data_IF_509429185935
#
_entry.id   IF_509429185935
#
_cell.length_a   1.000
_cell.length_b   1.000
_cell.length_c   1.000
_cell.angle_alpha   90.00
_cell.angle_beta   90.00
_cell.angle_gamma   90.00
#
_symmetry.space_group_name_H-M   'P 1'
#
loop_
_entity.id
_entity.type
_entity.pdbx_description
1 polymer ?
#
# COMPACT_ATOMS: atom_id res chain seq x y z
N UNK A 1 27.10 -17.43 -9.34
CA UNK A 1 26.73 -16.04 -9.71
C UNK A 1 25.69 -15.12 -10.50
N UNK A 2 25.69 -15.71 -11.22
CA UNK A 2 24.36 -15.50 -12.62
C UNK A 2 23.21 -15.02 -12.84
N UNK A 3 22.87 -15.30 -11.54
CA UNK A 3 21.11 -14.91 -11.07
C UNK A 3 21.02 -13.71 -10.40
N UNK A 4 21.92 -12.62 -10.19
CA UNK A 4 21.87 -11.22 -9.34
C UNK A 4 21.74 -10.22 -10.87
N UNK A 5 20.36 -9.52 -11.17
CA UNK A 5 20.65 -8.63 -11.91
C UNK A 5 21.62 -7.26 -12.06
N UNK A 6 21.80 -6.87 -10.86
CA UNK A 6 22.37 -6.10 -10.20
C UNK A 6 24.26 -6.83 -9.76
N UNK A 7 25.10 -6.15 -10.68
CA UNK A 7 26.43 -6.66 -9.81
C UNK A 7 27.10 -5.32 -8.92
N UNK A 8 27.23 -5.42 -8.07
CA UNK A 8 27.97 -4.51 -7.03
C UNK A 8 29.84 -4.98 -6.88
N UNK A 9 30.57 -4.01 -7.47
CA UNK A 9 31.89 -4.23 -7.42
C UNK A 9 32.77 -3.38 -6.50
N UNK A 10 33.08 -3.91 -5.52
CA UNK A 10 33.71 -3.10 -4.29
C UNK A 10 35.12 -3.15 -4.81
N UNK A 11 35.74 -2.27 -5.22
CA UNK A 11 37.30 -2.41 -5.45
C UNK A 11 37.67 -2.56 -4.27
N UNK A 12 39.15 -2.79 -4.10
CA UNK A 12 39.61 -3.30 -2.85
C UNK A 12 40.51 -1.65 -2.55
N UNK A 13 39.99 -0.84 -1.91
CA UNK A 13 40.47 0.83 -1.59
C UNK A 13 42.14 0.81 -1.44
N UNK A 14 42.95 1.04 -2.48
CA UNK A 14 44.21 1.17 -1.93
C UNK A 14 44.20 2.33 -0.79
N UNK A 15 44.85 2.37 0.05
CA UNK A 15 44.92 3.59 1.49
C UNK A 15 44.78 4.59 0.75
N UNK A 16 43.86 6.09 1.16
CA UNK A 16 43.99 7.42 0.90
C UNK A 16 45.39 7.62 1.04
N UNK A 17 46.11 7.58 0.07
CA UNK A 17 47.09 9.03 -0.21
C UNK A 17 46.41 9.73 -1.14
N UNK A 18 46.35 11.09 -0.46
CA UNK A 18 45.70 12.56 -1.27
C UNK A 18 46.44 12.62 -2.50
N UNK A 19 46.13 12.37 -3.52
CA UNK A 19 46.32 12.97 -4.97
C UNK A 19 45.23 13.23 -5.33
N UNK A 20 45.13 14.97 -5.35
CA UNK A 20 44.22 15.79 -7.00
C UNK A 20 43.69 15.15 -7.65
N UNK A 21 42.20 16.18 -7.24
CA UNK A 21 40.85 15.87 -8.14
C UNK A 21 41.26 16.81 -9.71
N UNK A 22 41.72 15.34 -10.72
CA UNK A 22 41.60 15.51 -11.72
C UNK A 22 40.04 15.21 -12.71
N UNK A 23 39.06 16.51 -12.43
CA UNK A 23 38.03 15.83 -13.52
C UNK A 23 38.26 15.77 -14.69
N UNK A 24 37.84 14.44 -15.11
CA UNK A 24 37.93 13.64 -16.52
C UNK A 24 36.79 12.82 -16.43
N UNK A 25 35.31 13.34 -17.26
CA UNK A 25 34.33 12.29 -18.02
C UNK A 25 34.80 12.07 -19.01
N UNK A 26 36.10 11.60 -19.13
CA UNK A 26 35.83 11.32 -20.62
C UNK A 26 36.83 9.27 -21.00
N UNK A 27 35.72 9.33 -22.39
CA UNK A 27 36.09 8.46 -23.04
C UNK A 27 36.65 6.67 -22.57
N UNK A 28 35.60 6.10 -22.74
CA UNK A 28 35.75 4.56 -22.53
C UNK A 28 37.46 4.19 -23.59
N UNK A 29 38.45 3.60 -22.87
CA UNK A 29 39.36 3.02 -23.37
C UNK A 29 40.55 2.47 -22.80
N UNK A 30 40.55 1.44 -21.59
CA UNK A 30 41.68 1.22 -21.23
C UNK A 30 41.56 -0.55 -21.38
N UNK A 31 42.45 -1.24 -21.66
CA UNK A 31 42.40 -2.74 -21.56
C UNK A 31 43.77 -3.07 -20.67
N UNK A 32 43.19 -2.97 -19.07
CA UNK A 32 43.32 -3.85 -18.07
C UNK A 32 42.74 -4.00 -17.12
N UNK A 33 42.68 -5.35 -15.95
CA UNK A 33 41.91 -5.50 -15.25
C UNK A 33 41.91 -4.58 -14.22
N UNK A 34 41.03 -3.11 -14.29
CA UNK A 34 40.37 -2.23 -13.39
C UNK A 34 39.41 -2.44 -13.06
N UNK A 35 39.44 -2.88 -12.08
CA UNK A 35 37.84 -3.32 -11.51
C UNK A 35 37.46 -1.98 -11.12
N UNK A 36 36.53 -1.42 -11.89
CA UNK A 36 35.38 -0.14 -11.98
C UNK A 36 34.80 -0.21 -11.17
N UNK A 37 34.81 0.37 -9.73
CA UNK A 37 33.86 -0.15 -8.79
C UNK A 37 32.71 0.69 -9.10
N UNK A 38 31.92 0.18 -8.97
CA UNK A 38 31.17 0.35 -9.18
C UNK A 38 29.26 -0.34 -9.37
N UNK A 39 28.11 -0.50 -9.42
CA UNK A 39 27.23 -1.03 -9.69
C UNK A 39 27.06 -1.15 -11.20
N UNK A 40 26.67 -2.38 -11.88
CA UNK A 40 26.24 -2.49 -12.92
C UNK A 40 25.15 -3.30 -12.89
N UNK A 41 24.25 -3.12 -13.59
CA UNK A 41 22.53 -3.80 -14.00
C UNK A 41 22.72 -4.09 -15.80
N UNK A 42 22.08 -5.97 -15.68
CA UNK A 42 21.69 -5.90 -17.07
C UNK A 42 21.07 -5.80 -17.54
N UNK A 43 19.58 -4.60 -16.29
CA UNK A 43 18.74 -4.10 -16.91
C UNK A 43 18.79 -2.71 -17.55
N UNK A 44 18.28 -2.65 -18.50
CA UNK A 44 18.23 -1.50 -19.34
C UNK A 44 17.39 -0.22 -18.47
N UNK A 45 17.99 1.09 -17.79
CA UNK A 45 17.74 1.88 -17.27
C UNK A 45 16.30 2.81 -18.22
N UNK A 46 15.29 2.41 -17.25
CA UNK A 46 13.99 3.58 -18.30
C UNK A 46 14.06 4.72 -17.55
N UNK A 47 13.94 5.41 -16.48
CA UNK A 47 13.89 6.47 -16.10
C UNK A 47 15.10 7.35 -16.42
N UNK A 48 14.65 8.50 -16.54
CA UNK A 48 15.75 10.01 -16.49
C UNK A 48 16.93 10.55 -15.19
N UNK A 49 18.22 10.32 -15.74
CA UNK A 49 19.39 10.35 -14.88
C UNK A 49 18.51 12.24 -13.81
N UNK A 50 18.63 12.24 -12.94
CA UNK A 50 18.24 13.53 -11.84
C UNK A 50 19.86 13.98 -12.02
N UNK A 51 19.49 14.95 -12.62
CA UNK A 51 21.05 15.72 -12.91
C UNK A 51 21.36 16.18 -11.63
N UNK A 52 20.26 17.26 -10.91
CA UNK A 52 20.06 17.77 -8.95
C UNK A 52 20.95 16.78 -8.22
N UNK A 53 20.27 15.58 -7.99
CA UNK A 53 21.01 15.11 -7.29
C UNK A 53 22.23 14.66 -7.38
N UNK A 54 23.15 14.44 -8.53
CA UNK A 54 24.03 14.06 -8.91
C UNK A 54 24.69 15.45 -9.09
N UNK A 55 24.47 16.59 -9.12
CA UNK A 55 25.49 17.83 -8.83
C UNK A 55 25.23 17.71 -7.21
N UNK A 56 24.43 17.77 -6.77
CA UNK A 56 24.80 17.93 -5.32
C UNK A 56 25.53 17.02 -4.35
N UNK A 57 25.43 15.51 -4.68
CA UNK A 57 26.39 14.42 -4.39
C UNK A 57 27.76 14.45 -4.74
N UNK A 58 28.30 15.23 -6.54
CA UNK A 58 29.55 15.44 -6.65
C UNK A 58 30.25 16.82 -5.62
N UNK A 59 28.98 18.07 -5.38
CA UNK A 59 29.66 18.47 -4.97
C UNK A 59 29.71 18.65 -3.29
N UNK A 60 28.91 17.73 -2.87
CA UNK A 60 29.06 17.18 -1.74
C UNK A 60 30.79 16.30 -1.06
N UNK A 61 30.94 15.89 -2.46
CA UNK A 61 32.34 14.97 -2.23
C UNK A 61 33.65 15.99 -2.92
N UNK A 62 33.17 17.02 -3.70
CA UNK A 62 33.95 17.61 -3.70
C UNK A 62 34.57 18.76 -2.65
N UNK A 63 33.52 19.09 -1.65
CA UNK A 63 33.78 20.13 -0.65
C UNK A 63 34.76 19.12 0.31
N UNK A 64 34.62 17.41 0.15
CA UNK A 64 36.13 16.95 0.96
C UNK A 64 35.24 16.47 2.74
N UNK A 65 34.06 17.39 3.41
CA UNK A 65 34.38 17.25 4.76
C UNK A 65 33.29 16.49 5.18
N UNK A 66 32.20 16.13 4.11
CA UNK A 66 30.83 15.84 4.80
C UNK A 66 30.54 14.15 5.20
N UNK A 67 30.10 14.20 6.94
CA UNK A 67 30.51 12.50 7.24
C UNK A 67 29.50 11.63 5.99
N UNK A 68 29.95 10.55 5.72
CA UNK A 68 29.40 9.46 5.31
C UNK A 68 27.36 9.07 4.80
N UNK A 69 27.46 9.24 6.35
CA UNK A 69 25.91 9.07 7.21
C UNK A 69 25.28 10.25 6.64
N UNK A 70 25.60 11.52 6.08
CA UNK A 70 24.96 12.46 5.55
C UNK A 70 24.03 11.97 3.84
N UNK A 71 25.40 11.28 3.22
CA UNK A 71 25.48 11.18 1.51
C UNK A 71 24.50 10.12 1.79
N UNK A 72 24.74 9.33 2.65
CA UNK A 72 23.79 7.78 2.77
C UNK A 72 22.35 8.63 3.25
N UNK A 73 21.61 9.64 3.79
CA UNK A 73 20.90 9.63 4.05
C UNK A 73 19.76 10.93 2.49
N UNK A 74 20.91 11.09 1.91
CA UNK A 74 20.43 12.09 0.75
C UNK A 74 20.09 11.00 -0.21
N UNK A 75 20.67 10.29 -0.30
CA UNK A 75 20.37 8.92 -1.12
C UNK A 75 19.20 8.28 -1.07
N UNK A 76 18.62 7.69 0.49
CA UNK A 76 18.19 7.19 1.24
C UNK A 76 16.70 8.01 0.98
N UNK A 77 16.70 9.54 0.76
CA UNK A 77 15.83 10.09 0.86
C UNK A 77 15.37 10.51 -0.67
N UNK A 78 15.79 10.43 -1.48
CA UNK A 78 16.04 10.14 -2.97
C UNK A 78 15.61 9.22 -3.70
N UNK A 79 15.61 7.60 -2.94
CA UNK A 79 14.87 6.95 -3.37
C UNK A 79 13.65 6.39 -2.73
N UNK A 80 13.75 7.26 -1.46
CA UNK A 80 12.00 6.82 -0.89
C UNK A 80 11.03 7.66 -1.61
N UNK A 81 11.63 9.29 -2.28
CA UNK A 81 10.73 10.16 -3.00
C UNK A 81 10.89 9.44 -4.54
N UNK A 82 11.29 9.05 -4.73
CA UNK A 82 11.21 8.19 -6.47
C UNK A 82 10.46 6.92 -5.81
N UNK A 83 10.30 6.21 -5.46
CA UNK A 83 9.03 5.08 -4.88
C UNK A 83 8.06 5.55 -4.82
N UNK A 84 7.92 6.47 -4.13
CA UNK A 84 6.42 7.09 -3.81
C UNK A 84 5.81 7.98 -5.23
N UNK A 85 6.62 8.51 -5.75
CA UNK A 85 6.36 8.99 -7.24
C UNK A 85 5.56 8.15 -7.98
N UNK A 86 6.81 6.82 -7.68
CA UNK A 86 6.77 5.51 -8.49
C UNK A 86 5.17 4.70 -7.93
N UNK A 87 4.51 4.86 -6.91
CA UNK A 87 3.72 4.47 -6.34
C UNK A 87 2.32 5.33 -6.81
N UNK A 88 2.33 6.42 -7.07
CA UNK A 88 1.32 7.39 -7.14
C UNK A 88 0.17 7.17 -8.05
N UNK A 89 0.23 6.35 -9.40
CA UNK A 89 -0.77 6.17 -10.57
C UNK A 89 -1.26 4.85 -9.84
N UNK A 90 -0.57 4.22 -8.96
CA UNK A 90 -1.09 2.68 -8.67
C UNK A 90 -2.28 3.21 -7.42
N UNK A 91 -1.92 4.25 -6.31
CA UNK A 91 -2.26 4.82 -5.29
C UNK A 91 -3.43 5.10 -6.04
N UNK A 92 -3.83 6.04 -7.20
CA UNK A 92 -4.55 7.13 -7.65
C UNK A 92 -5.92 6.10 -8.20
N UNK A 93 -5.28 5.38 -9.01
CA UNK A 93 -6.45 3.94 -9.60
C UNK A 93 -6.99 3.30 -7.87
N UNK A 94 -6.17 2.64 -7.33
CA UNK A 94 -6.62 1.68 -5.87
C UNK A 94 -7.54 2.75 -5.19
N UNK A 95 -7.38 3.26 -4.99
CA UNK A 95 -8.84 4.44 -4.21
C UNK A 95 -9.58 4.98 -4.82
N UNK A 96 -9.75 4.55 -6.10
CA UNK A 96 -11.23 4.29 -7.15
C UNK A 96 -12.06 2.71 -6.77
N UNK A 97 -11.47 2.18 -5.96
CA UNK A 97 -11.13 0.81 -6.02
C UNK A 97 -12.31 0.73 -4.24
N UNK A 98 -12.13 1.86 -3.47
CA UNK A 98 -12.48 1.13 -2.71
C UNK A 98 -13.58 2.03 -2.10
N UNK A 99 -15.07 1.61 -1.68
CA UNK A 99 -15.75 2.20 -1.43
C UNK A 99 -16.44 3.67 -0.52
N UNK A 100 -16.40 4.96 -0.68
CA UNK A 100 -16.59 5.97 -0.55
C UNK A 100 -17.54 6.17 0.48
N UNK A 101 -19.41 6.05 -0.16
CA UNK A 101 -19.96 6.05 1.00
C UNK A 101 -20.87 4.65 1.55
N UNK A 102 -20.91 4.64 3.15
CA UNK A 102 -21.32 3.50 3.79
C UNK A 102 -22.71 3.92 4.52
N UNK A 103 -23.88 3.42 4.56
CA UNK A 103 -24.52 3.45 5.07
C UNK A 103 -25.28 2.24 5.93
N UNK A 104 -26.12 2.37 6.86
CA UNK A 104 -26.85 1.14 7.28
C UNK A 104 -27.95 0.38 6.16
N UNK A 105 -28.14 1.09 4.86
CA UNK A 105 -29.42 0.79 4.01
C UNK A 105 -27.75 -0.31 3.18
N UNK A 106 -26.60 -0.11 3.23
CA UNK A 106 -25.55 -1.35 2.32
C UNK A 106 -26.35 -2.25 2.62
N UNK A 107 -26.40 -3.05 1.09
CA UNK A 107 -27.58 -4.36 1.60
C UNK A 107 -25.91 -5.72 1.63
N UNK A 108 -25.10 -5.25 1.22
CA UNK A 108 -23.58 -6.07 1.64
C UNK A 108 -22.74 -5.57 2.67
N UNK A 109 -21.95 -6.07 3.20
CA UNK A 109 -20.79 -5.70 3.39
C UNK A 109 -19.72 -4.84 2.58
N UNK A 110 -19.23 -3.82 3.04
CA UNK A 110 -18.49 -2.85 1.94
C UNK A 110 -17.10 -3.81 1.86
N UNK A 111 -16.98 -4.05 0.31
CA UNK A 111 -15.96 -5.02 0.10
C UNK A 111 -15.36 -3.87 -0.83
N UNK A 112 -13.97 -4.11 -0.88
CA UNK A 112 -13.00 -3.63 -2.25
C UNK A 112 -13.46 -3.75 -3.45
N UNK A 113 -13.54 -2.84 -4.48
CA UNK A 113 -13.88 -3.59 -6.04
C UNK A 113 -12.11 -4.32 -6.45
N UNK A 114 -12.07 -5.66 -7.15
CA UNK A 114 -11.39 -6.41 -7.88
C UNK A 114 -10.43 -5.50 -8.59
N UNK A 115 -9.23 -4.92 -8.19
CA UNK A 115 -8.17 -4.65 -9.04
C UNK A 115 -8.01 -5.19 -10.86
N UNK A 116 -8.08 -4.49 -11.43
CA UNK A 116 -8.37 -4.82 -13.03
C UNK A 116 -6.97 -3.66 -13.52
N UNK A 117 -6.42 -4.99 -14.39
CA UNK A 117 -5.13 -4.28 -14.92
C UNK A 117 -5.41 -3.38 -16.26
N UNK A 118 -6.40 -3.97 -16.92
CA UNK A 118 -7.12 -2.89 -18.19
C UNK A 118 -7.26 -1.82 -18.04
N UNK A 119 -7.95 -1.40 -16.64
CA UNK A 119 -8.42 -0.10 -16.38
C UNK A 119 -7.31 0.84 -15.22
N UNK A 120 -6.23 -0.08 -14.72
CA UNK A 120 -5.42 0.77 -14.60
C UNK A 120 -4.18 1.31 -15.56
N UNK A 121 -4.12 0.39 -16.50
CA UNK A 121 -3.37 0.53 -17.75
C UNK A 121 -4.11 2.05 -18.64
N UNK A 122 -5.19 2.25 -18.74
CA UNK A 122 -6.00 2.98 -19.23
C UNK A 122 -6.18 4.18 -18.20
N UNK A 123 -6.50 4.62 -17.04
CA UNK A 123 -5.91 5.57 -16.36
C UNK A 123 -4.51 6.07 -15.95
N UNK A 124 -3.65 5.36 -16.31
CA UNK A 124 -2.49 5.58 -16.76
C UNK A 124 -1.87 6.18 -17.63
N UNK A 125 -2.61 5.84 -18.98
CA UNK A 125 -2.50 6.63 -19.94
C UNK A 125 -3.08 8.09 -20.47
N UNK A 126 -4.38 8.35 -19.35
CA UNK A 126 -4.98 9.30 -19.44
C UNK A 126 -4.17 10.49 -18.61
N UNK A 127 -3.76 9.79 -17.62
CA UNK A 127 -3.15 10.84 -16.11
C UNK A 127 -1.43 10.90 -16.59
N UNK A 128 -0.96 9.68 -17.05
CA UNK A 128 0.40 9.76 -17.11
C UNK A 128 1.13 9.25 -15.49
N UNK A 129 2.24 8.99 -15.84
CA UNK A 129 3.21 8.91 -14.46
C UNK A 129 3.97 10.26 -13.85
N UNK A 130 4.46 10.30 -12.37
CA UNK A 130 5.21 11.09 -11.66
C UNK A 130 6.32 11.07 -12.18
N UNK A 131 7.19 10.70 -12.63
CA UNK A 131 8.26 10.08 -13.05
C UNK A 131 8.97 10.85 -14.26
N UNK A 132 9.73 10.92 -14.57
CA UNK A 132 10.44 11.32 -15.65
C UNK A 132 10.94 10.59 -16.34
N UNK A 133 10.15 9.83 -17.64
CA UNK A 133 10.85 8.73 -18.17
C UNK A 133 11.70 9.00 -19.33
N UNK A 134 12.83 8.41 -19.51
CA UNK A 134 13.00 8.62 -21.09
C UNK A 134 12.48 8.88 -22.13
N UNK A 135 12.50 10.08 -22.50
CA UNK A 135 12.08 10.24 -24.13
C UNK A 135 12.60 9.96 -25.02
N UNK A 136 12.07 9.00 -25.89
CA UNK A 136 12.75 8.76 -26.83
C UNK A 136 12.18 9.17 -28.30
N UNK A 137 12.78 10.40 -28.57
CA UNK A 137 12.37 10.96 -29.56
C UNK A 137 10.84 11.35 -30.32
N UNK A 138 10.02 10.82 -29.78
CA UNK A 138 8.85 11.58 -29.72
C UNK A 138 7.90 10.71 -28.70
N UNK A 139 6.75 11.74 -28.51
CA UNK A 139 6.29 11.49 -27.25
C UNK A 139 5.33 10.34 -26.75
N UNK A 140 4.55 9.74 -28.60
CA UNK A 140 4.33 8.65 -28.13
C UNK A 140 5.43 7.08 -27.80
N UNK A 141 6.55 7.19 -27.96
CA UNK A 141 7.22 6.50 -27.60
C UNK A 141 7.48 6.59 -26.22
N UNK A 142 7.28 7.49 -25.40
CA UNK A 142 7.57 7.92 -23.76
C UNK A 142 6.21 7.13 -23.62
N UNK A 143 4.90 7.49 -24.27
CA UNK A 143 3.82 6.87 -23.73
C UNK A 143 3.70 5.34 -23.77
N UNK A 144 4.46 4.96 -24.57
CA UNK A 144 4.37 3.15 -24.89
C UNK A 144 5.58 2.78 -23.57
N UNK A 145 6.26 3.25 -23.23
CA UNK A 145 7.88 3.00 -22.21
C UNK A 145 6.79 3.02 -21.07
N UNK A 146 6.90 3.74 -20.69
CA UNK A 146 5.98 3.89 -18.93
C UNK A 146 4.41 2.74 -19.12
N UNK A 147 3.74 2.68 -19.98
CA UNK A 147 3.19 1.20 -19.64
C UNK A 147 3.54 0.34 -20.14
N UNK A 148 4.28 -0.33 -20.88
CA UNK A 148 5.12 -1.21 -20.69
C UNK A 148 6.21 -1.60 -19.61
N UNK A 149 6.73 -0.64 -18.86
CA UNK A 149 7.43 -0.99 -17.51
C UNK A 149 6.08 -1.15 -16.37
N UNK A 150 4.99 -0.65 -16.43
CA UNK A 150 3.84 -0.73 -15.39
C UNK A 150 3.55 -2.30 -15.90
N UNK A 151 3.32 -2.66 -17.06
CA UNK A 151 2.67 -3.64 -17.19
C UNK A 151 3.61 -4.71 -16.91
N UNK A 152 5.05 -4.65 -16.92
CA UNK A 152 5.70 -5.51 -16.16
C UNK A 152 5.75 -5.59 -15.05
N UNK A 153 6.18 -4.52 -14.35
CA UNK A 153 5.84 -4.41 -12.35
C UNK A 153 4.68 -5.43 -12.55
N UNK A 154 2.92 -5.19 -13.24
CA UNK A 154 2.17 -5.62 -12.13
C UNK A 154 2.48 -7.43 -12.44
N UNK A 155 3.03 -7.99 -13.46
CA UNK A 155 3.91 -9.44 -13.11
C UNK A 155 4.86 -9.54 -12.37
N UNK A 156 5.36 -8.82 -11.21
CA UNK A 156 6.41 -9.22 -10.68
C UNK A 156 5.78 -9.25 -9.07
N UNK A 157 6.70 -10.18 -8.43
CA UNK A 157 6.26 -10.64 -7.06
C UNK A 157 6.41 -9.36 -5.93
N UNK A 158 6.72 -8.49 -6.18
CA UNK A 158 6.86 -7.34 -6.01
C UNK A 158 5.49 -6.55 -5.88
N UNK A 159 4.81 -6.35 -6.72
CA UNK A 159 3.58 -6.04 -7.07
C UNK A 159 2.54 -6.91 -6.04
N UNK A 160 2.19 -7.94 -6.61
CA UNK A 160 1.20 -8.85 -5.43
C UNK A 160 1.83 -8.69 -3.84
N UNK A 161 2.94 -8.66 -3.41
CA UNK A 161 3.04 -8.62 -2.04
C UNK A 161 2.54 -6.96 -1.54
N UNK A 162 2.49 -5.91 -2.46
CA UNK A 162 2.44 -4.48 -2.60
C UNK A 162 0.73 -4.32 -2.66
N UNK A 163 0.17 -5.07 -3.50
CA UNK A 163 -1.05 -5.36 -3.90
C UNK A 163 -1.86 -6.09 -2.30
N UNK A 164 -1.27 -6.76 -1.95
CA UNK A 164 -2.14 -7.85 -1.23
C UNK A 164 -2.36 -7.10 0.43
N UNK A 165 -0.60 -6.24 0.95
CA UNK A 165 -0.99 -5.42 1.73
C UNK A 165 -1.89 -4.25 1.71
N UNK A 166 -1.59 -3.31 0.59
CA UNK A 166 -3.03 -2.47 0.49
C UNK A 166 -4.54 -2.78 0.61
N UNK A 167 -4.73 -4.21 0.01
CA UNK A 167 -5.95 -4.54 0.30
C UNK A 167 -6.36 -4.94 1.24
N UNK A 168 -5.34 -5.58 2.83
CA UNK A 168 -5.60 -5.48 3.41
C UNK A 168 -5.63 -4.96 4.72
N UNK A 169 -4.74 -3.07 4.56
CA UNK A 169 -4.86 -2.36 5.08
C UNK A 169 -6.46 -1.44 4.57
N UNK A 170 -6.58 -1.43 3.19
CA UNK A 170 -8.28 -0.67 2.81
C UNK A 170 -9.22 -1.38 3.31
N UNK A 171 -9.07 -3.17 3.79
CA UNK A 171 -10.16 -3.86 4.05
C UNK A 171 -10.51 -3.31 5.23
N UNK A 172 -9.29 -3.09 6.80
CA UNK A 172 -9.50 -3.13 7.90
C UNK A 172 -9.95 -1.36 7.70
N UNK A 173 -9.50 -1.10 7.22
CA UNK A 173 -9.84 0.73 7.29
C UNK A 173 -11.45 0.91 6.75
N UNK A 174 -11.92 0.16 5.77
CA UNK A 174 -13.37 -0.12 5.40
C UNK A 174 -13.71 -0.38 6.33
N UNK A 175 -14.00 -1.59 6.77
CA UNK A 175 -14.39 -2.11 8.35
C UNK A 175 -14.38 -1.29 9.29
N UNK A 176 -13.28 -0.52 9.40
CA UNK A 176 -13.36 0.26 10.88
C UNK A 176 -14.35 1.49 10.56
N UNK A 177 -14.91 2.21 9.33
CA UNK A 177 -15.42 2.70 9.05
C UNK A 177 -16.94 1.77 9.01
N UNK A 178 -17.40 1.06 8.60
CA UNK A 178 -18.61 0.24 8.61
C UNK A 178 -19.06 0.00 10.20
N UNK A 179 -17.88 -0.14 11.08
CA UNK A 179 -18.09 -0.56 12.75
C UNK A 179 -18.36 1.12 12.86
N UNK A 180 -18.11 2.03 12.37
CA UNK A 180 -18.27 3.43 12.75
C UNK A 180 -19.90 3.77 12.80
N UNK A 181 -19.98 3.32 11.36
CA UNK A 181 -21.70 3.68 11.23
C UNK A 181 -22.34 2.81 11.34
N UNK A 182 -22.07 1.36 11.85
CA UNK A 182 -23.16 0.58 12.96
C UNK A 182 -23.13 1.30 14.17
N UNK A 183 -22.45 1.72 14.85
CA UNK A 183 -22.56 1.79 16.18
C UNK A 183 -22.38 3.59 16.55
N UNK A 184 -22.54 4.47 15.75
CA UNK A 184 -22.71 6.19 15.68
C UNK A 184 -24.41 6.49 15.13
N UNK A 185 -25.10 5.89 13.80
CA UNK A 185 -26.18 5.85 12.83
C UNK A 185 -27.14 5.85 14.29
N UNK A 186 -28.45 6.49 13.96
CA UNK A 186 -29.34 6.69 14.34
C UNK A 186 -30.21 5.86 14.09
N UNK A 187 -29.87 4.58 14.69
CA UNK A 187 -31.02 3.53 14.45
C UNK A 187 -32.61 3.68 14.57
N UNK A 188 -33.15 4.94 15.29
CA UNK A 188 -34.34 4.80 15.65
C UNK A 188 -35.22 5.89 14.83
N UNK A 189 -34.14 6.53 14.14
CA UNK A 189 -34.70 6.93 12.74
C UNK A 189 -34.67 6.45 11.61
N UNK A 190 -33.83 5.50 11.41
CA UNK A 190 -33.65 5.05 10.09
C UNK A 190 -34.67 3.70 10.07
N UNK A 191 -35.14 2.80 11.45
CA UNK A 191 -35.90 1.88 10.88
C UNK A 191 -37.38 2.36 10.75
N UNK A 192 -38.11 4.15 10.55
CA UNK A 192 -39.21 4.62 10.34
C UNK A 192 -39.00 4.39 8.81
N UNK A 193 -39.91 3.58 8.32
CA UNK A 193 -40.32 3.58 7.09
C UNK A 193 -39.63 2.39 5.90
N UNK A 194 -38.36 1.93 6.74
CA UNK A 194 -37.95 0.44 6.22
C UNK A 194 -38.92 -1.28 5.88
N UNK A 195 -38.48 -1.57 4.96
CA UNK A 195 -39.09 -2.87 5.21
C UNK A 195 -38.40 -4.11 6.00
N UNK A 196 -39.21 -4.74 6.17
CA UNK A 196 -38.80 -5.67 7.25
C UNK A 196 -37.36 -6.69 6.70
N UNK A 197 -37.48 -6.81 5.50
CA UNK A 197 -35.83 -7.58 5.47
C UNK A 197 -34.94 -6.52 5.35
N UNK A 198 -34.80 -5.38 5.10
CA UNK A 198 -33.98 -4.42 5.24
C UNK A 198 -33.53 -4.25 7.07
N UNK A 199 -34.47 -4.69 8.06
CA UNK A 199 -34.03 -4.62 9.33
C UNK A 199 -33.48 -5.91 9.42
N UNK A 200 -34.18 -7.28 8.84
CA UNK A 200 -33.79 -8.20 9.48
C UNK A 200 -32.45 -8.42 8.64
N UNK A 201 -31.87 -7.80 7.77
CA UNK A 201 -30.56 -8.01 6.91
C UNK A 201 -29.64 -7.47 7.78
N UNK A 202 -30.12 -6.14 8.32
CA UNK A 202 -29.18 -5.28 9.35
C UNK A 202 -29.02 -5.89 10.45
N UNK A 203 -29.77 -7.08 11.09
CA UNK A 203 -29.95 -7.35 12.34
C UNK A 203 -28.71 -8.61 12.32
N UNK A 204 -28.81 -9.38 10.93
CA UNK A 204 -27.76 -10.48 10.46
C UNK A 204 -26.00 -9.90 10.36
N UNK A 205 -26.43 -8.61 9.89
CA UNK A 205 -25.35 -7.94 9.88
C UNK A 205 -24.87 -7.65 10.98
N UNK A 206 -25.23 -7.33 12.26
CA UNK A 206 -24.74 -6.80 13.67
C UNK A 206 -24.46 -8.77 14.48
N UNK A 207 -24.94 -9.23 13.78
CA UNK A 207 -24.51 -10.70 14.77
C UNK A 207 -23.73 -11.14 14.38
N UNK A 208 -23.60 -11.31 13.28
CA UNK A 208 -22.19 -11.39 12.27
C UNK A 208 -20.86 -11.06 13.02
N UNK A 209 -20.92 -10.23 12.94
CA UNK A 209 -20.16 -8.80 13.48
C UNK A 209 -20.06 -9.27 14.62
N UNK A 210 -20.54 -9.45 15.69
CA UNK A 210 -20.89 -9.77 16.93
C UNK A 210 -19.73 -11.01 17.45
N UNK A 211 -20.32 -12.22 16.40
CA UNK A 211 -19.80 -13.52 16.61
C UNK A 211 -18.17 -13.59 16.03
N UNK A 212 -18.16 -12.72 15.34
CA UNK A 212 -16.54 -12.44 14.79
C UNK A 212 -15.48 -11.66 15.93
N UNK A 213 -16.08 -11.07 16.53
CA UNK A 213 -15.41 -10.51 17.61
C UNK A 213 -14.92 -11.41 18.34
N UNK A 214 -16.12 -12.31 19.08
CA UNK A 214 -15.74 -13.29 20.10
C UNK A 214 -15.37 -14.91 19.61
N UNK A 215 -15.02 -15.01 18.34
CA UNK A 215 -14.15 -16.27 18.24
C UNK A 215 -12.89 -15.75 18.04
N UNK A 216 -12.48 -14.11 17.77
CA UNK A 216 -11.49 -13.62 18.12
C UNK A 216 -10.86 -13.59 19.38
N UNK A 217 -11.44 -13.36 20.46
CA UNK A 217 -10.89 -12.80 21.34
C UNK A 217 -10.92 -14.39 22.26
N UNK A 218 -11.62 -15.29 21.78
CA UNK A 218 -11.36 -17.10 22.05
C UNK A 218 -9.88 -17.47 21.78
N UNK A 219 -9.44 -16.92 20.18
CA UNK A 219 -8.38 -17.11 19.37
C UNK A 219 -7.10 -16.64 20.04
N UNK A 220 -7.14 -15.28 20.34
CA UNK A 220 -6.27 -14.32 21.10
C UNK A 220 -5.80 -15.05 22.48
N UNK A 221 -6.79 -15.51 23.49
CA UNK A 221 -6.08 -15.92 24.33
C UNK A 221 -5.29 -17.46 24.91
N UNK A 222 -5.54 -18.31 23.40
CA UNK A 222 -4.29 -19.48 23.45
C UNK A 222 -2.94 -19.73 22.87
N UNK A 223 -2.28 -18.51 22.91
CA UNK A 223 -1.12 -17.98 22.76
C UNK A 223 -0.34 -17.38 23.81
N UNK A 224 0.60 -17.95 24.22
CA UNK A 224 1.80 -17.96 25.27
C UNK A 224 3.02 -18.20 24.22
N UNK A 225 4.44 -17.94 24.69
CA UNK A 225 4.91 -16.69 25.31
C UNK A 225 5.82 -15.99 24.11
N UNK A 226 6.97 -14.86 24.05
CA UNK A 226 7.15 -13.95 23.15
C UNK A 226 8.61 -14.36 22.87
N UNK A 227 8.87 -15.05 21.88
CA UNK A 227 10.39 -15.15 21.17
C UNK A 227 10.45 -15.01 19.65
N UNK A 228 10.15 -13.74 19.31
CA UNK A 228 10.64 -13.16 17.95
C UNK A 228 10.16 -12.00 17.49
N UNK A 229 10.97 -10.83 17.36
CA UNK A 229 10.39 -9.71 16.97
C UNK A 229 9.96 -9.90 15.38
N UNK A 230 8.69 -9.85 15.27
CA UNK A 230 8.42 -9.81 14.31
C UNK A 230 7.98 -8.57 13.90
N UNK A 231 8.95 -7.70 13.40
CA UNK A 231 9.12 -6.58 12.36
C UNK A 231 7.89 -6.82 10.98
N UNK A 232 6.52 -7.16 11.73
CA UNK A 232 5.47 -7.39 10.40
C UNK A 232 4.42 -6.71 11.08
N UNK A 233 3.74 -5.40 10.82
CA UNK A 233 3.22 -4.75 10.97
C UNK A 233 2.13 -4.74 9.80
N UNK A 234 1.65 -5.81 9.81
CA UNK A 234 0.22 -6.23 8.63
C UNK A 234 -0.50 -5.65 9.61
N UNK A 235 -1.58 -4.45 10.15
CA UNK A 235 -2.10 -4.13 11.19
C UNK A 235 -3.12 -5.20 11.07
N UNK A 236 -3.29 -5.48 12.47
CA UNK A 236 -4.01 -6.93 13.04
C UNK A 236 -5.55 -6.21 12.33
N UNK A 237 -6.59 -7.58 11.96
CA UNK A 237 -7.82 -6.88 12.24
C UNK A 237 -8.49 -5.93 12.83
N UNK A 238 -9.46 -4.85 12.26
CA UNK A 238 -10.13 -4.24 13.33
C UNK A 238 -11.23 -4.42 14.15
N UNK A 239 -10.43 -5.08 15.51
CA UNK A 239 -11.58 -5.88 16.46
C UNK A 239 -12.39 -4.97 17.18
N UNK A 240 -13.83 -5.54 17.53
CA UNK A 240 -15.11 -4.34 18.51
C UNK A 240 -14.22 -4.46 19.58
N UNK A 241 -14.23 -2.63 20.20
CA UNK A 241 -13.76 -2.71 21.60
C UNK A 241 -15.30 -3.33 22.58
N UNK A 242 -15.21 -3.39 23.45
CA UNK A 242 -15.97 -4.17 24.82
C UNK A 242 -17.60 -2.67 24.26
N UNK A 243 -16.98 -1.55 24.20
CA UNK A 243 -17.78 0.00 24.58
C UNK A 243 -18.99 -0.70 23.10
N UNK A 244 -17.88 -0.71 22.00
CA UNK A 244 -18.74 -1.10 20.75
C UNK A 244 -19.84 -2.21 20.61
N UNK A 245 -19.37 -3.04 21.31
CA UNK A 245 -20.14 -4.41 21.37
C UNK A 245 -21.51 -3.90 21.82
N UNK A 246 -21.46 -3.08 23.27
CA UNK A 246 -22.25 -2.78 24.29
C UNK A 246 -23.58 -2.02 23.13
N UNK A 247 -22.68 -1.18 22.26
CA UNK A 247 -23.80 -0.19 21.57
C UNK A 247 -24.52 -1.02 20.32
N UNK A 248 -23.71 -1.90 19.77
CA UNK A 248 -24.51 -2.74 18.91
C UNK A 248 -25.53 -3.44 19.37
N UNK A 249 -25.42 -4.30 20.45
CA UNK A 249 -26.27 -5.15 21.46
C UNK A 249 -27.41 -3.85 21.46
N UNK A 250 -27.55 -3.06 21.91
CA UNK A 250 -28.75 -2.03 22.18
C UNK A 250 -29.18 -2.08 20.65
N UNK A 251 -28.21 -1.86 19.71
CA UNK A 251 -29.42 -1.25 18.47
C UNK A 251 -29.45 -2.38 17.88
N UNK A 252 -28.87 -3.62 18.28
CA UNK A 252 -29.69 -4.84 17.59
C UNK A 252 -31.44 -4.92 18.56
N UNK A 253 -31.29 -4.86 19.67
CA UNK A 253 -32.62 -4.82 20.64
C UNK A 253 -33.62 -3.79 19.85
N UNK A 254 -33.14 -2.44 19.42
CA UNK A 254 -33.62 -1.65 18.77
C UNK A 254 -34.39 -2.12 17.42
N UNK A 255 -33.39 -2.81 16.97
CA UNK A 255 -33.97 -3.50 15.85
C UNK A 255 -35.27 -3.96 15.67
N UNK A 256 -34.81 -5.47 16.49
CA UNK A 256 -35.98 -6.03 17.36
C UNK A 256 -37.33 -5.72 17.65
N UNK A 257 -37.02 -4.25 18.38
CA UNK A 257 -38.47 -3.79 18.59
C UNK A 257 -39.36 -3.18 17.59
N UNK A 258 -38.99 -2.95 16.48
CA UNK A 258 -39.05 -2.52 15.14
C UNK A 258 -39.36 -3.78 13.94
N UNK A 259 -38.98 -4.92 14.47
CA UNK A 259 -40.39 -6.03 13.26
C UNK A 259 -41.43 -6.39 13.83
N UNK A 260 -42.52 -7.31 12.76
CA UNK A 260 -43.18 -7.94 13.53
C UNK A 260 -43.38 -8.85 14.94
N UNK A 261 -44.46 -8.95 15.28
CA UNK A 261 -44.00 -9.94 16.53
C UNK A 261 -44.08 -10.90 15.74
N UNK A 262 -44.00 -11.52 15.15
CA UNK A 262 -44.21 -13.31 14.16
C UNK A 262 -42.53 -13.82 14.16
N UNK A 263 -41.93 -12.66 13.59
CA UNK A 263 -40.44 -12.00 13.58
C UNK A 263 -39.81 -12.29 15.23
N UNK A 264 -40.36 -11.01 16.06
CA UNK A 264 -39.73 -11.19 16.97
C UNK A 264 -39.27 -12.20 17.66
N UNK A 265 -40.08 -13.11 18.29
CA UNK A 265 -39.84 -14.26 18.92
C UNK A 265 -38.68 -15.40 18.29
N UNK A 266 -38.64 -15.24 17.28
CA UNK A 266 -37.67 -15.95 16.34
C UNK A 266 -36.19 -15.41 16.98
N UNK A 267 -36.03 -13.97 17.03
CA UNK A 267 -35.06 -13.62 17.11
C UNK A 267 -34.69 -12.45 18.42
N UNK A 268 -35.27 -12.83 19.56
CA UNK A 268 -35.33 -12.37 20.64
C UNK A 268 -34.57 -13.57 21.53
N UNK A 269 -34.75 -14.61 21.14
CA UNK A 269 -34.32 -16.02 21.61
C UNK A 269 -32.77 -16.27 21.93
N UNK A 270 -31.95 -15.35 21.16
CA UNK A 270 -30.50 -15.48 20.74
C UNK A 270 -29.59 -13.80 20.91
N UNK A 271 -29.74 -13.14 22.17
CA UNK A 271 -29.37 -12.03 22.49
C UNK A 271 -28.35 -12.38 23.78
#
# INVERSE_FOLDING_TARGET
LQHWPNIIRVGVGKPRTRKTYETSWKGLHTSTLDVVQGVTSKRKSVIAKDKAILKKLAEAIARGYQPDYLLNNILRRYFVDLTEKFLVPLNRYFSTLIPFHITLSSQESPQLKPFKTDSFLKSLQEHGPQIPFKAKNFPTNTTNTYVNFYTQFLKCGNFATWLRQRTIEAQNELRKRYLQVLCEDDVQKWIIGKHEMELVDLLVRIRDELKLSNQQDSASSQLLPPTAVRDNDGGSPSTLTAKQREKLRLQASIIISGLPRDLRESFTADI
#
